data_IF_237258620901
#
_entry.id   IF_237258620901
#
_cell.length_a   1.000
_cell.length_b   1.000
_cell.length_c   1.000
_cell.angle_alpha   90.00
_cell.angle_beta   90.00
_cell.angle_gamma   90.00
#
_symmetry.space_group_name_H-M   'P 1'
#
loop_
_entity.id
_entity.type
_entity.pdbx_description
1 polymer ?
#
# COMPACT_ATOMS: atom_id res chain seq x y z
N UNK A 1 -11.56 -32.63 2.52
CA UNK A 1 -11.44 -30.98 2.98
C UNK A 1 -11.45 -31.39 4.62
N UNK A 2 -10.86 -30.99 5.29
CA UNK A 2 -10.62 -30.76 6.75
C UNK A 2 -11.93 -29.78 7.47
N UNK A 3 -12.55 -29.98 8.88
CA UNK A 3 -13.35 -29.65 8.97
C UNK A 3 -12.77 -27.64 9.23
N UNK A 4 -11.59 -27.95 9.93
CA UNK A 4 -10.95 -26.51 10.09
C UNK A 4 -10.66 -25.93 8.61
N UNK A 5 -10.86 -26.45 7.66
CA UNK A 5 -10.64 -25.38 6.19
C UNK A 5 -12.05 -25.15 5.77
N UNK A 6 -12.66 -26.10 6.43
CA UNK A 6 -14.89 -25.09 6.38
C UNK A 6 -14.78 -24.05 6.89
N UNK A 7 -14.47 -23.91 7.92
CA UNK A 7 -14.16 -22.73 9.21
C UNK A 7 -13.24 -21.74 8.19
N UNK A 8 -12.19 -22.34 8.30
CA UNK A 8 -11.39 -20.98 7.69
C UNK A 8 -12.27 -20.55 6.46
N UNK A 9 -12.46 -21.19 5.68
CA UNK A 9 -13.36 -20.54 4.25
C UNK A 9 -14.65 -19.80 4.76
N UNK A 10 -15.50 -20.27 5.70
CA UNK A 10 -16.90 -19.29 6.59
C UNK A 10 -15.92 -17.68 7.09
N UNK A 11 -14.94 -17.93 8.24
CA UNK A 11 -14.10 -17.26 8.79
C UNK A 11 -13.63 -15.83 7.12
N UNK A 12 -13.17 -16.26 6.45
CA UNK A 12 -12.67 -15.76 5.08
C UNK A 12 -13.66 -15.12 4.11
N UNK A 13 -14.59 -15.56 4.12
CA UNK A 13 -15.89 -14.90 3.36
C UNK A 13 -16.80 -13.85 4.06
N UNK A 14 -16.27 -13.57 5.39
CA UNK A 14 -16.87 -13.05 6.07
C UNK A 14 -15.81 -11.65 6.57
N UNK A 15 -14.70 -11.86 5.90
CA UNK A 15 -13.82 -11.11 6.19
C UNK A 15 -13.70 -10.47 4.88
N UNK A 16 -14.04 -10.68 3.60
CA UNK A 16 -14.35 -10.46 2.24
C UNK A 16 -15.40 -9.14 2.43
N UNK A 17 -16.29 -9.73 3.01
CA UNK A 17 -17.99 -9.05 3.08
C UNK A 17 -17.68 -7.96 3.92
N UNK A 18 -17.26 -7.90 5.02
CA UNK A 18 -17.94 -6.84 6.19
C UNK A 18 -16.27 -6.15 6.52
N UNK A 19 -14.82 -6.68 6.62
CA UNK A 19 -13.73 -6.32 6.88
C UNK A 19 -13.23 -5.70 5.71
N UNK A 20 -12.65 -6.26 4.74
CA UNK A 20 -12.04 -5.78 3.75
C UNK A 20 -12.41 -4.44 2.88
N UNK A 21 -13.67 -4.08 2.99
CA UNK A 21 -13.99 -3.10 2.11
C UNK A 21 -13.38 -2.00 2.71
N UNK A 22 -13.80 -1.38 4.26
CA UNK A 22 -13.55 -0.60 5.46
C UNK A 22 -11.96 -0.82 5.31
N UNK A 23 -11.01 -1.97 5.64
CA UNK A 23 -9.30 -1.39 5.35
C UNK A 23 -8.97 -1.35 3.98
N UNK A 24 -9.67 -0.98 3.04
CA UNK A 24 -9.16 -1.12 1.14
C UNK A 24 -9.61 0.48 1.38
N UNK A 25 -10.35 1.07 1.75
CA UNK A 25 -10.80 2.56 1.69
C UNK A 25 -10.13 4.13 2.48
N UNK A 26 -9.98 3.12 3.61
CA UNK A 26 -8.78 3.81 4.66
C UNK A 26 -7.44 4.30 3.84
N UNK A 27 -6.94 3.93 2.95
CA UNK A 27 -5.99 4.74 2.72
C UNK A 27 -5.59 5.33 1.02
N UNK A 28 -5.10 5.85 0.74
CA UNK A 28 -4.78 6.28 -0.68
C UNK A 28 -2.96 5.43 -1.01
N UNK A 29 -3.19 4.41 -1.81
CA UNK A 29 -2.00 3.45 -2.04
C UNK A 29 -1.12 4.68 -3.13
N UNK A 30 0.03 4.64 -3.11
CA UNK A 30 0.74 5.17 -3.93
C UNK A 30 1.95 4.16 -4.32
N UNK A 31 2.46 3.68 -5.44
CA UNK A 31 3.67 3.51 -6.14
C UNK A 31 4.62 4.84 -6.20
N UNK A 32 5.38 4.91 -5.25
CA UNK A 32 6.89 5.53 -5.50
C UNK A 32 8.09 5.19 -6.28
N UNK A 33 7.87 5.48 -7.31
CA UNK A 33 9.49 5.19 -8.44
C UNK A 33 10.35 6.31 -8.28
N UNK A 34 11.98 6.00 -8.80
CA UNK A 34 12.95 6.70 -8.82
C UNK A 34 13.80 6.13 -8.48
N UNK A 35 15.35 6.74 -8.13
CA UNK A 35 16.59 6.26 -7.54
C UNK A 35 16.33 5.61 -6.27
N UNK A 36 16.65 5.01 -6.36
CA UNK A 36 17.09 4.20 -4.90
C UNK A 36 17.92 4.57 -4.04
N UNK A 37 17.46 5.00 -2.87
CA UNK A 37 17.97 5.47 -1.80
C UNK A 37 20.09 5.09 -1.60
N UNK A 38 20.61 6.60 -1.51
CA UNK A 38 22.01 6.03 -1.35
C UNK A 38 22.09 6.35 0.40
N UNK A 39 23.59 5.52 0.79
CA UNK A 39 23.90 6.58 2.60
C UNK A 39 23.20 7.65 2.88
N UNK A 40 23.04 8.56 1.84
CA UNK A 40 23.09 10.13 1.99
C UNK A 40 21.68 10.84 1.81
N UNK A 41 20.92 9.36 1.58
CA UNK A 41 19.45 9.98 1.26
C UNK A 41 18.88 9.78 -0.16
N UNK A 42 17.81 10.34 -0.84
CA UNK A 42 17.77 10.44 -1.97
C UNK A 42 16.26 11.54 -2.32
N UNK A 43 16.18 11.61 -2.96
CA UNK A 43 14.69 12.59 -3.16
C UNK A 43 13.45 11.48 -2.99
N UNK A 44 13.52 10.50 -3.69
CA UNK A 44 12.39 9.39 -3.50
C UNK A 44 12.10 8.81 -2.00
N UNK A 45 13.08 9.03 -0.59
CA UNK A 45 13.22 9.16 1.02
C UNK A 45 12.42 10.06 1.20
N UNK A 46 12.84 10.96 0.42
CA UNK A 46 12.34 12.71 1.25
C UNK A 46 11.02 12.95 0.80
N UNK A 47 10.68 12.03 -0.34
CA UNK A 47 8.81 12.37 -0.89
C UNK A 47 8.12 11.31 -0.21
N UNK A 48 8.71 9.74 0.31
CA UNK A 48 7.99 8.97 1.14
C UNK A 48 7.61 9.34 2.38
N UNK A 49 8.75 10.40 2.96
CA UNK A 49 8.40 10.31 4.01
C UNK A 49 7.07 11.69 4.37
N UNK A 50 7.44 12.65 3.35
CA UNK A 50 6.44 13.85 3.15
C UNK A 50 4.99 13.04 2.83
N UNK A 51 4.95 11.73 2.28
CA UNK A 51 3.59 11.40 2.00
C UNK A 51 2.53 10.56 3.20
N UNK A 52 3.84 9.99 4.05
CA UNK A 52 3.24 9.45 4.78
C UNK A 52 3.22 10.45 6.16
N UNK A 53 3.64 11.32 6.04
CA UNK A 53 3.43 12.40 7.42
C UNK A 53 1.64 12.58 7.67
N UNK A 54 1.87 12.17 9.02
CA UNK A 54 0.50 12.26 9.88
C UNK A 54 0.00 13.60 9.53
N UNK A 55 -1.35 13.73 8.60
CA UNK A 55 -2.03 14.88 8.26
C UNK A 55 -3.51 14.52 8.73
N UNK A 56 -4.41 15.36 8.77
CA UNK A 56 -5.99 15.17 8.72
C UNK A 56 -6.47 14.80 7.60
N UNK A 57 -7.46 13.46 7.15
CA UNK A 57 -8.26 13.27 6.16
C UNK A 57 -7.21 11.38 5.83
N UNK A 58 -7.75 11.35 4.84
CA UNK A 58 -7.21 9.71 4.60
C UNK A 58 -5.96 9.48 4.32
N UNK A 59 -5.06 8.71 4.92
CA UNK A 59 -3.67 8.42 5.08
C UNK A 59 -3.21 7.88 3.40
N UNK A 60 -1.87 8.12 3.56
CA UNK A 60 -1.01 7.80 2.13
C UNK A 60 -0.27 6.31 2.45
N UNK A 61 -0.33 5.54 2.09
CA UNK A 61 0.54 4.71 2.03
C UNK A 61 1.79 4.36 0.66
N UNK A 62 2.56 4.47 1.11
CA UNK A 62 3.61 4.15 0.00
C UNK A 62 4.17 3.08 -0.46
N UNK A 63 4.40 2.53 -1.42
CA UNK A 63 5.08 1.41 -1.69
C UNK A 63 5.78 1.42 -3.29
N UNK A 64 6.99 -0.01 -3.25
CA UNK A 64 7.67 0.16 -4.30
C UNK A 64 7.40 -1.02 -5.54
N UNK A 65 7.43 -0.75 -6.20
CA UNK A 65 6.79 -1.84 -7.18
C UNK A 65 8.00 -3.14 -7.04
N UNK A 66 9.64 -3.15 -7.00
CA UNK A 66 10.43 -3.68 -7.02
C UNK A 66 10.34 -4.68 -5.94
N UNK A 67 9.63 -4.53 -5.06
CA UNK A 67 9.92 -4.63 -3.07
C UNK A 67 8.24 -5.53 -3.22
N UNK A 68 7.54 -5.10 -3.80
CA UNK A 68 6.10 -6.02 -3.91
C UNK A 68 6.75 -7.28 -4.59
N UNK A 69 6.90 -7.21 -5.94
CA UNK A 69 7.66 -8.31 -7.18
C UNK A 69 8.60 -9.03 -7.41
N UNK A 70 9.65 -8.37 -5.86
CA UNK A 70 10.53 -9.46 -5.70
C UNK A 70 10.83 -11.09 -6.33
N UNK A 71 10.16 -11.43 -5.37
CA UNK A 71 10.34 -13.27 -5.75
C UNK A 71 9.90 -13.56 -6.79
N UNK A 72 8.90 -12.57 -7.53
CA UNK A 72 8.24 -12.96 -8.92
C UNK A 72 10.04 -12.66 -10.05
N UNK A 73 10.44 -11.27 -9.73
CA UNK A 73 11.22 -11.11 -10.36
C UNK A 73 12.61 -11.92 -10.29
N UNK A 74 13.04 -12.96 -9.06
CA UNK A 74 13.55 -13.71 -8.85
C UNK A 74 13.44 -14.84 -9.05
N UNK A 75 12.43 -15.67 -9.18
CA UNK A 75 11.51 -17.10 -9.89
C UNK A 75 11.45 -17.50 -10.86
N UNK A 76 12.57 -17.67 -11.98
CA UNK A 76 12.44 -17.89 -12.88
C UNK A 76 11.52 -17.92 -14.04
N UNK A 77 10.63 -17.74 -13.77
CA UNK A 77 8.97 -17.38 -14.61
C UNK A 77 9.81 -15.76 -15.26
N UNK A 78 9.74 -15.75 -16.84
CA UNK A 78 10.11 -14.48 -17.47
C UNK A 78 9.66 -13.25 -16.88
N UNK A 79 8.85 -12.93 -16.10
CA UNK A 79 8.08 -11.92 -15.69
C UNK A 79 8.60 -10.70 -15.41
N UNK A 80 8.43 -9.67 -16.43
CA UNK A 80 9.24 -8.54 -16.48
C UNK A 80 8.33 -7.50 -15.74
N UNK A 81 8.40 -6.49 -15.25
CA UNK A 81 7.74 -5.52 -14.73
C UNK A 81 6.85 -5.03 -15.27
N UNK A 82 6.70 -5.24 -17.06
CA UNK A 82 6.18 -4.02 -18.15
C UNK A 82 4.75 -5.06 -18.14
N UNK A 83 5.14 -6.40 -17.88
CA UNK A 83 3.98 -7.54 -17.72
C UNK A 83 3.24 -7.53 -16.63
N UNK A 84 3.62 -6.77 -15.77
CA UNK A 84 3.38 -6.62 -14.53
C UNK A 84 2.28 -5.20 -14.02
N UNK A 85 2.07 -4.32 -15.56
CA UNK A 85 1.39 -3.09 -15.74
C UNK A 85 -0.06 -3.03 -15.56
N UNK A 86 -0.80 -4.29 -15.62
CA UNK A 86 -2.50 -4.11 -15.23
C UNK A 86 -1.93 -4.12 -13.15
N UNK A 87 -1.47 -5.17 -13.10
CA UNK A 87 -1.36 -5.50 -11.71
C UNK A 87 -0.96 -4.16 -11.04
N UNK A 88 0.16 -4.06 -11.48
CA UNK A 88 0.54 -2.29 -10.83
C UNK A 88 -0.63 -1.10 -10.98
N UNK A 89 -1.35 -1.03 -11.87
CA UNK A 89 -1.96 -0.31 -12.32
C UNK A 89 -3.65 -0.18 -11.33
N UNK A 90 -4.24 -1.90 -11.15
CA UNK A 90 -5.32 -2.43 -10.61
C UNK A 90 -4.96 -1.67 -9.09
N UNK A 91 -3.77 -2.01 -8.59
CA UNK A 91 -3.11 -1.92 -7.37
C UNK A 91 -3.22 -0.36 -6.65
N UNK A 92 -2.80 0.37 -7.36
CA UNK A 92 -2.45 1.80 -6.56
C UNK A 92 -3.46 2.80 -7.48
N UNK A 93 -3.98 3.62 -6.26
CA UNK A 93 -4.27 5.02 -6.94
C UNK A 93 -3.69 5.65 -7.65
N UNK A 94 -2.64 6.11 -7.10
CA UNK A 94 -1.09 6.70 -7.85
C UNK A 94 0.11 6.21 -8.58
N UNK A 95 0.35 6.46 -9.10
CA UNK A 95 2.15 6.43 -9.26
C UNK A 95 3.00 7.57 -9.41
N UNK A 96 3.69 7.93 -8.37
CA UNK A 96 4.50 8.84 -8.54
C UNK A 96 6.22 8.64 -8.92
N UNK A 97 6.94 9.58 -10.01
CA UNK A 97 7.77 9.03 -10.86
C UNK A 97 8.70 10.38 -9.93
N UNK A 98 9.94 10.02 -9.85
CA UNK A 98 11.00 10.88 -9.83
C UNK A 98 12.23 10.90 -10.72
N UNK A 99 12.16 11.11 -12.05
CA UNK A 99 13.11 10.41 -13.20
C UNK A 99 14.75 11.12 -12.79
N UNK A 100 15.05 10.35 -11.83
CA UNK A 100 16.63 10.74 -11.61
C UNK A 100 17.80 9.80 -11.50
N UNK A 101 17.34 8.73 -12.25
CA UNK A 101 18.34 7.55 -12.47
C UNK A 101 17.58 6.64 -14.26
N UNK A 102 18.86 6.18 -14.84
CA UNK A 102 18.42 4.88 -15.65
C UNK A 102 17.09 4.64 -15.58
N UNK A 103 16.54 3.47 -15.03
CA UNK A 103 15.88 2.79 -14.51
C UNK A 103 14.33 3.44 -14.43
N UNK A 104 14.54 4.64 -13.82
CA UNK A 104 13.23 5.52 -13.36
C UNK A 104 12.94 6.58 -15.01
N UNK A 105 13.99 6.53 -15.77
CA UNK A 105 13.37 7.22 -17.16
C UNK A 105 12.81 6.09 -17.98
N UNK A 106 12.93 5.06 -17.35
CA UNK A 106 12.39 3.74 -18.68
C UNK A 106 10.67 3.49 -18.25
N UNK A 107 10.98 3.80 -16.80
CA UNK A 107 9.18 3.55 -15.85
C UNK A 107 8.50 5.08 -16.43
N UNK A 108 9.08 6.01 -16.40
CA UNK A 108 8.82 7.31 -17.20
C UNK A 108 7.71 6.66 -18.55
N UNK A 109 9.14 6.51 -19.03
CA UNK A 109 8.68 5.96 -20.95
C UNK A 109 8.06 4.65 -21.09
N UNK A 110 7.62 3.42 -20.16
CA UNK A 110 6.84 2.75 -20.09
C UNK A 110 4.89 3.14 -19.95
N UNK A 111 5.58 3.61 -18.44
CA UNK A 111 3.71 4.10 -17.85
C UNK A 111 3.43 4.93 -18.66
N UNK A 112 4.18 5.68 -19.44
CA UNK A 112 3.42 7.19 -19.96
C UNK A 112 2.73 6.51 -21.05
N UNK A 113 3.13 5.10 -21.65
CA UNK A 113 2.31 4.59 -22.99
C UNK A 113 1.73 3.17 -22.63
N UNK A 114 1.59 3.16 -20.89
CA UNK A 114 0.71 2.03 -20.56
C UNK A 114 -0.92 2.54 -20.00
N UNK A 115 -1.55 1.85 -21.02
CA UNK A 115 -3.25 2.04 -21.03
C UNK A 115 -3.42 2.25 -19.82
N UNK A 116 -3.10 1.53 -18.54
CA UNK A 116 -3.76 1.34 -17.54
C UNK A 116 -3.06 2.28 -16.68
N UNK A 117 -2.03 2.63 -16.90
CA UNK A 117 -0.81 3.82 -15.63
C UNK A 117 -1.34 4.91 -16.02
N UNK A 118 -1.41 5.40 -17.54
CA UNK A 118 -1.03 6.69 -18.19
C UNK A 118 -1.66 8.02 -17.65
N UNK A 119 -2.75 7.33 -17.13
CA UNK A 119 -3.75 8.70 -16.21
C UNK A 119 -3.60 8.71 -14.68
N UNK A 120 -2.63 7.87 -14.12
CA UNK A 120 -2.66 7.81 -12.62
C UNK A 120 -0.94 8.06 -12.12
N UNK A 121 -0.41 9.10 -13.19
CA UNK A 121 1.07 9.83 -12.58
C UNK A 121 1.13 11.33 -12.13
N UNK A 122 2.20 11.04 -11.04
CA UNK A 122 2.65 12.18 -10.32
C UNK A 122 4.00 12.35 -10.63
N UNK A 123 4.24 13.03 -11.99
CA UNK A 123 5.73 12.99 -12.36
C UNK A 123 6.53 14.26 -11.51
N UNK A 124 7.03 14.20 -11.12
CA UNK A 124 8.30 15.15 -10.25
C UNK A 124 9.22 15.00 -10.99
N UNK A 125 9.76 16.56 -11.58
CA UNK A 125 10.81 17.22 -12.19
C UNK A 125 11.68 18.83 -11.70
N UNK A 126 12.98 18.50 -11.78
CA UNK A 126 13.43 19.19 -11.55
C UNK A 126 13.24 20.97 -12.51
N UNK A 127 12.91 21.65 -11.63
CA UNK A 127 12.25 23.46 -13.03
C UNK A 127 13.55 23.49 -13.43
N UNK A 128 15.16 23.56 -13.34
CA UNK A 128 15.97 23.72 -14.50
C UNK A 128 15.89 22.93 -15.70
N UNK A 129 15.11 21.83 -15.41
CA UNK A 129 15.12 20.78 -16.52
C UNK A 129 14.21 21.72 -18.23
N UNK A 130 12.78 22.19 -17.44
CA UNK A 130 11.78 22.54 -17.88
C UNK A 130 11.69 23.70 -19.72
N UNK A 131 13.25 23.72 -19.88
CA UNK A 131 13.26 24.06 -20.84
C UNK A 131 14.28 23.70 -21.97
N UNK A 132 14.81 22.82 -21.52
CA UNK A 132 15.65 21.75 -22.19
C UNK A 132 14.68 21.20 -23.61
N UNK A 133 15.80 21.18 -24.53
CA UNK A 133 15.23 20.23 -25.38
C UNK A 133 15.55 19.07 -25.46
N UNK A 134 14.76 17.65 -25.14
CA UNK A 134 15.09 16.45 -24.34
C UNK A 134 13.85 15.73 -24.75
N UNK A 135 14.58 15.08 -25.22
CA UNK A 135 13.35 13.47 -25.31
C UNK A 135 12.24 13.50 -24.25
N UNK A 136 12.89 13.27 -23.29
CA UNK A 136 11.51 13.22 -21.89
C UNK A 136 10.67 14.66 -22.28
N UNK A 137 11.17 16.18 -22.53
CA UNK A 137 10.32 17.28 -22.69
C UNK A 137 9.49 17.27 -23.88
N UNK A 138 9.90 16.44 -25.28
CA UNK A 138 9.34 16.06 -26.10
C UNK A 138 8.48 15.51 -26.27
N UNK A 139 8.46 13.86 -25.73
CA UNK A 139 7.91 12.83 -25.84
C UNK A 139 7.11 12.88 -24.46
N UNK A 140 7.60 12.29 -23.41
CA UNK A 140 6.33 11.65 -22.36
C UNK A 140 5.73 12.89 -21.77
N UNK A 141 6.50 13.42 -21.01
CA UNK A 141 5.88 14.82 -20.93
C UNK A 141 5.05 15.75 -21.26
N UNK A 142 5.29 15.67 -22.77
CA UNK A 142 4.38 16.52 -23.57
C UNK A 142 3.33 15.39 -23.68
N UNK A 143 3.41 14.57 -23.78
CA UNK A 143 2.29 13.26 -24.08
C UNK A 143 1.31 13.03 -23.04
N UNK A 144 1.74 13.00 -21.57
CA UNK A 144 0.88 13.28 -20.46
C UNK A 144 0.23 14.45 -20.39
N UNK A 145 0.89 15.72 -20.53
CA UNK A 145 0.21 16.74 -20.34
C UNK A 145 -1.04 17.22 -21.13
N UNK A 146 -0.76 16.67 -22.13
CA UNK A 146 -1.69 17.08 -23.39
C UNK A 146 -2.90 16.06 -23.58
N UNK A 147 -2.69 14.92 -23.55
CA UNK A 147 -3.71 13.40 -23.42
C UNK A 147 -3.84 12.35 -22.37
N UNK A 148 -3.55 13.36 -21.02
CA UNK A 148 -3.62 12.22 -19.78
C UNK A 148 -4.15 13.10 -18.91
N UNK A 149 -4.80 12.39 -17.66
CA UNK A 149 -4.72 13.18 -16.50
C UNK A 149 -4.28 13.33 -15.86
N UNK A 150 -2.46 12.65 -16.05
CA UNK A 150 -1.56 12.78 -15.07
C UNK A 150 -1.06 13.92 -14.68
N UNK A 151 -0.48 14.33 -13.58
CA UNK A 151 0.09 15.65 -13.23
C UNK A 151 1.68 15.71 -13.65
N UNK A 152 2.09 16.54 -14.24
CA UNK A 152 3.67 17.21 -14.16
C UNK A 152 4.04 18.37 -13.38
N UNK A 153 4.43 17.92 -12.43
CA UNK A 153 4.78 19.07 -11.66
C UNK A 153 6.52 19.27 -11.50
N UNK A 154 6.69 20.25 -11.91
CA UNK A 154 7.86 21.31 -11.86
C UNK A 154 8.40 21.99 -10.48
N UNK A 155 8.95 20.82 -10.09
CA UNK A 155 9.75 21.57 -8.79
C UNK A 155 10.88 22.83 -8.64
N UNK A 156 10.51 23.79 -8.35
CA UNK A 156 11.30 25.42 -8.44
C UNK A 156 11.11 25.71 -6.57
N UNK A 157 12.41 25.83 -6.49
CA UNK A 157 12.78 25.96 -5.32
C UNK A 157 12.92 27.62 -5.32
N UNK A 158 13.15 27.88 -5.66
CA UNK A 158 13.11 29.67 -5.60
C UNK A 158 11.43 30.01 -5.18
N UNK A 159 10.89 28.87 -6.25
CA UNK A 159 9.15 29.81 -6.21
C UNK A 159 8.43 29.35 -4.86
N UNK A 160 9.34 28.12 -4.45
CA UNK A 160 8.74 27.66 -3.29
C UNK A 160 9.15 28.17 -1.76
N UNK A 161 10.15 28.82 -1.81
CA UNK A 161 10.70 29.62 -1.07
C UNK A 161 9.69 31.35 -1.18
N UNK A 162 9.35 31.71 -2.13
CA UNK A 162 8.35 32.76 -2.20
C UNK A 162 6.91 32.67 -1.71
N UNK A 163 6.71 31.78 -1.83
CA UNK A 163 5.52 30.96 -1.52
C UNK A 163 5.54 30.76 -0.04
N UNK A 164 6.99 29.77 0.79
CA UNK A 164 6.58 29.51 1.92
C UNK A 164 6.87 31.27 2.66
N UNK A 165 7.42 32.18 1.99
CA UNK A 165 7.52 33.71 2.54
C UNK A 165 6.40 34.26 2.90
N UNK A 166 5.26 34.26 1.91
CA UNK A 166 3.97 34.93 2.03
C UNK A 166 3.37 34.27 3.31
N UNK A 167 3.39 32.92 4.23
CA UNK A 167 3.05 32.83 5.27
C UNK A 167 3.81 32.70 6.30
N UNK A 168 3.45 33.39 7.10
CA UNK A 168 3.95 34.53 8.28
C UNK A 168 4.64 33.27 9.60
N UNK A 169 3.95 31.58 9.62
CA UNK A 169 4.80 30.98 9.89
C UNK A 169 6.14 30.21 9.52
N UNK A 170 5.84 29.97 8.30
CA UNK A 170 7.06 29.11 7.39
C UNK A 170 8.06 30.42 6.75
N UNK A 171 7.42 31.39 7.11
CA UNK A 171 8.71 32.16 6.78
C UNK A 171 9.86 32.30 7.51
N UNK A 172 10.13 31.86 9.08
CA UNK A 172 10.76 31.75 9.61
C UNK A 172 11.69 30.31 9.79
N UNK A 173 10.83 29.72 9.07
CA UNK A 173 11.67 28.18 8.55
C UNK A 173 13.38 28.67 7.93
N UNK A 174 14.52 27.98 8.15
CA UNK A 174 15.50 27.60 7.09
C UNK A 174 14.68 27.57 5.50
N UNK A 175 15.31 27.58 4.53
CA UNK A 175 15.44 27.69 2.87
C UNK A 175 15.05 26.45 2.90
N UNK A 176 15.54 25.36 3.52
CA UNK A 176 15.08 23.54 3.38
C UNK A 176 14.02 23.76 3.73
N UNK A 177 13.66 24.14 5.12
CA UNK A 177 12.18 23.90 5.66
C UNK A 177 11.12 24.54 4.78
N UNK A 178 11.59 25.38 4.68
CA UNK A 178 10.52 26.38 3.40
C UNK A 178 10.16 25.39 2.21
N UNK A 179 11.14 24.92 1.31
CA UNK A 179 11.06 24.39 0.47
C UNK A 179 9.86 22.58 0.91
N UNK A 180 10.13 22.07 1.98
CA UNK A 180 10.11 20.93 1.92
C UNK A 180 8.63 21.02 2.50
N UNK A 181 8.57 22.32 3.27
CA UNK A 181 7.04 22.55 3.81
C UNK A 181 6.45 22.80 2.69
N UNK A 182 5.87 23.56 1.62
CA UNK A 182 5.38 23.82 0.54
C UNK A 182 5.28 22.78 -0.46
N UNK A 183 6.35 21.87 -0.65
CA UNK A 183 7.12 20.56 -1.67
C UNK A 183 5.85 19.48 -0.73
N UNK A 184 5.63 19.52 0.33
CA UNK A 184 4.72 18.44 0.87
C UNK A 184 3.25 18.45 0.82
N UNK A 185 3.13 20.31 1.03
CA UNK A 185 1.59 20.20 0.80
C UNK A 185 1.25 20.28 -0.89
N UNK A 186 2.20 20.38 -1.72
CA UNK A 186 1.89 20.24 -2.92
C UNK A 186 1.88 18.93 -3.69
N UNK A 187 2.93 18.13 -3.01
CA UNK A 187 2.75 16.62 -3.61
C UNK A 187 1.33 15.82 -2.75
N UNK A 188 1.05 16.47 -1.82
CA UNK A 188 0.40 15.52 -1.10
C UNK A 188 -1.29 15.86 -1.82
N UNK A 189 -1.15 17.08 -2.35
CA UNK A 189 -2.33 17.84 -3.02
C UNK A 189 -2.51 17.12 -4.18
N UNK A 190 -1.43 16.80 -4.94
CA UNK A 190 -1.79 16.10 -6.42
C UNK A 190 -2.05 14.32 -6.41
N UNK A 191 -1.19 13.65 -5.44
CA UNK A 191 -1.44 12.73 -4.68
C UNK A 191 -2.91 12.69 -4.66
N UNK A 192 -3.64 13.25 -3.89
CA UNK A 192 -5.06 13.52 -3.98
C UNK A 192 -6.18 13.49 -4.92
N UNK A 193 -5.42 14.41 -5.59
CA UNK A 193 -6.23 15.30 -6.45
C UNK A 193 -6.11 13.67 -7.83
N UNK A 194 -5.19 13.20 -8.13
CA UNK A 194 -5.26 12.19 -9.14
C UNK A 194 -5.85 10.58 -8.38
N UNK A 195 -5.76 10.06 -6.99
CA UNK A 195 -6.24 9.26 -6.22
C UNK A 195 -8.27 9.72 -6.50
N UNK A 196 -8.27 10.98 -6.43
CA UNK A 196 -9.79 10.82 -6.54
C UNK A 196 -10.60 10.66 -7.63
N UNK A 197 -9.40 10.64 -8.82
CA UNK A 197 -10.32 10.38 -10.44
C UNK A 197 -10.17 8.55 -10.88
N UNK A 198 -9.22 7.94 -9.85
CA UNK A 198 -8.65 6.56 -10.14
C UNK A 198 -9.22 5.74 -8.81
N UNK A 199 -9.57 4.41 -9.60
CA UNK A 199 -9.99 3.34 -8.60
C UNK A 199 -9.11 2.16 -8.70
N UNK A 200 -9.19 2.12 -7.66
CA UNK A 200 -8.04 0.49 -7.44
C UNK A 200 -8.95 -0.88 -7.39
N UNK A 201 -8.51 -1.71 -8.30
CA UNK A 201 -9.44 -3.08 -7.83
C UNK A 201 -9.39 -3.35 -6.88
N UNK A 202 -11.15 -3.92 -6.30
CA UNK A 202 -11.57 -4.19 -4.94
C UNK A 202 -11.38 -5.86 -5.09
N UNK A 203 -10.37 -6.38 -5.69
CA UNK A 203 -10.75 -7.87 -5.90
C UNK A 203 -9.48 -8.69 -5.06
N UNK A 204 -9.17 -10.13 -4.66
CA UNK A 204 -7.98 -10.76 -4.27
C UNK A 204 -7.34 -10.75 -5.20
N UNK A 205 -7.03 -10.27 -6.52
CA UNK A 205 -6.32 -10.04 -7.37
C UNK A 205 -5.57 -8.89 -7.39
N UNK A 206 -5.78 -8.28 -6.72
CA UNK A 206 -4.85 -6.79 -6.39
C UNK A 206 -3.90 -7.35 -4.97
N UNK A 207 -2.96 -7.43 -5.01
CA UNK A 207 -1.99 -7.58 -3.97
C UNK A 207 -2.13 -7.00 -2.56
N UNK A 208 -2.24 -5.44 -3.02
CA UNK A 208 -2.88 -4.00 -1.72
C UNK A 208 -4.12 -5.13 -1.36
N UNK A 209 -5.03 -5.00 -1.99
CA UNK A 209 -5.93 -5.56 -1.26
C UNK A 209 -6.11 -7.28 -0.55
N UNK A 210 -5.35 -7.99 -1.79
CA UNK A 210 -5.28 -9.09 -1.07
C UNK A 210 -4.02 -9.19 0.63
N UNK A 211 -3.09 -8.12 0.39
CA UNK A 211 -2.49 -8.36 1.71
C UNK A 211 -3.30 -7.60 2.74
N UNK A 212 -4.11 -7.05 2.73
CA UNK A 212 -5.27 -6.54 3.86
C UNK A 212 -5.92 -7.51 3.96
N UNK A 213 -6.34 -8.37 3.26
CA UNK A 213 -7.24 -10.00 3.31
C UNK A 213 -6.48 -11.13 4.48
N UNK A 214 -5.00 -11.17 3.83
CA UNK A 214 -4.04 -11.95 5.00
C UNK A 214 -3.36 -11.37 6.30
N UNK A 215 -3.76 -9.88 6.12
CA UNK A 215 -3.36 -9.00 7.79
C UNK A 215 -4.61 -9.65 8.58
N UNK A 216 -5.91 -9.46 7.79
CA UNK A 216 -7.45 -9.52 8.81
C UNK A 216 -7.38 -11.08 9.17
N UNK A 217 -6.53 -12.18 8.14
CA UNK A 217 -6.84 -13.54 8.29
C UNK A 217 -5.98 -13.58 9.68
N UNK A 218 -4.65 -13.27 9.46
CA UNK A 218 -3.71 -13.52 10.74
C UNK A 218 -4.22 -12.78 12.14
N UNK A 219 -5.23 -11.87 11.89
CA UNK A 219 -5.29 -11.57 13.26
C UNK A 219 -7.05 -12.12 13.54
N UNK A 220 -7.69 -12.90 12.78
CA UNK A 220 -8.72 -13.81 13.38
C UNK A 220 -8.25 -15.06 13.38
N UNK A 221 -7.27 -15.71 13.14
CA UNK A 221 -6.81 -17.06 13.19
C UNK A 221 -5.17 -17.05 14.31
N UNK A 222 -4.66 -15.87 14.43
CA UNK A 222 -3.91 -15.79 15.46
C UNK A 222 -2.63 -15.96 14.39
N UNK A 223 -2.56 -17.20 13.67
CA UNK A 223 -1.07 -17.74 12.65
C UNK A 223 -1.48 -18.74 12.10
N UNK A 224 -0.70 -18.88 10.52
CA UNK A 224 -1.22 -19.52 9.45
C UNK A 224 0.39 -19.90 8.97
N UNK A 225 0.26 -21.18 8.21
CA UNK A 225 0.71 -21.71 7.24
C UNK A 225 1.06 -21.22 5.62
N UNK A 226 1.66 -21.13 4.71
CA UNK A 226 1.27 -20.19 3.33
C UNK A 226 0.48 -21.07 2.89
N UNK A 227 0.88 -22.50 3.26
CA UNK A 227 -0.20 -23.42 2.56
C UNK A 227 -1.49 -23.15 3.09
N UNK A 228 -1.71 -23.00 4.21
CA UNK A 228 -3.17 -22.43 4.64
C UNK A 228 -3.82 -21.59 4.25
N UNK A 229 -2.70 -20.61 4.25
CA UNK A 229 -3.52 -19.25 3.44
C UNK A 229 -3.86 -19.42 1.94
N UNK A 230 -2.82 -20.04 1.27
CA UNK A 230 -3.19 -20.89 -0.04
C UNK A 230 -4.21 -21.29 -0.33
N UNK A 231 -4.67 -21.81 0.31
CA UNK A 231 -5.79 -22.55 0.32
C UNK A 231 -7.24 -21.60 0.77
N UNK A 232 -7.11 -20.99 1.99
CA UNK A 232 -7.79 -19.92 1.96
C UNK A 232 -8.13 -19.07 0.41
N UNK A 233 -7.13 -18.98 -0.19
CA UNK A 233 -7.41 -17.57 -1.23
C UNK A 233 -8.14 -18.34 -2.34
N UNK A 234 -7.93 -20.38 -2.66
CA UNK A 234 -8.45 -20.61 -3.91
C UNK A 234 -9.96 -21.02 -3.30
N UNK A 235 -10.00 -21.08 -2.03
CA UNK A 235 -11.61 -21.07 -1.55
C UNK A 235 -12.40 -20.18 -1.69
N UNK A 236 -12.06 -18.62 -1.88
CA UNK A 236 -12.69 -17.73 -2.18
C UNK A 236 -12.67 -17.38 -3.73
N UNK A 237 -13.46 -16.00 -4.40
CA UNK A 237 -13.47 -15.80 -5.53
C UNK A 237 -12.37 -14.54 -5.45
N UNK A 238 -11.18 -14.98 -6.05
CA UNK A 238 -10.38 -14.23 -6.12
C UNK A 238 -10.32 -12.84 -7.04
N UNK A 239 -10.83 -13.23 -8.12
CA UNK A 239 -10.89 -12.88 -9.50
C UNK A 239 -9.47 -12.89 -10.24
N UNK A 240 -8.50 -13.71 -9.64
CA UNK A 240 -7.68 -14.50 -10.55
C UNK A 240 -8.06 -15.28 -11.41
N UNK A 241 -7.23 -15.53 -12.97
CA UNK A 241 -7.69 -16.39 -13.65
C UNK A 241 -7.24 -17.96 -13.42
N UNK A 242 -5.83 -18.08 -12.79
CA UNK A 242 -5.66 -19.34 -12.58
C UNK A 242 -5.28 -19.48 -11.02
N UNK A 243 -4.46 -20.19 -10.85
CA UNK A 243 -3.89 -21.23 -9.72
C UNK A 243 -2.22 -20.37 -9.31
N UNK A 244 -1.75 -20.21 -10.57
CA UNK A 244 -0.23 -19.57 -10.18
C UNK A 244 -0.17 -17.78 -9.86
N UNK A 245 -1.24 -17.58 -10.38
CA UNK A 245 -1.76 -16.01 -10.27
C UNK A 245 -2.41 -15.66 -8.69
N UNK A 246 -2.88 -16.67 -8.29
CA UNK A 246 -3.29 -16.56 -6.77
C UNK A 246 -1.94 -16.61 -5.67
N UNK A 247 -1.36 -17.41 -6.26
CA UNK A 247 0.31 -18.08 -5.50
C UNK A 247 1.02 -16.54 -6.38
N UNK A 248 1.12 -16.07 -6.98
CA UNK A 248 2.26 -15.03 -7.50
C UNK A 248 1.66 -13.83 -6.48
N UNK A 249 -0.19 -13.46 -6.14
CA UNK A 249 -0.61 -12.69 -5.05
C UNK A 249 -0.46 -12.59 -3.84
N UNK A 250 -0.47 -14.40 -3.86
CA UNK A 250 0.18 -14.21 -1.98
C UNK A 250 1.10 -14.01 -1.86
N UNK A 251 2.23 -14.29 -2.84
CA UNK A 251 3.87 -13.73 -2.55
C UNK A 251 3.84 -12.16 -2.70
N UNK A 252 3.24 -11.75 -3.04
CA UNK A 252 3.18 -10.22 -3.69
C UNK A 252 2.76 -9.25 -1.86
N UNK A 253 1.66 -10.21 -1.53
CA UNK A 253 0.69 -9.72 -0.37
C UNK A 253 1.61 -10.25 0.72
N UNK A 254 2.33 -11.41 1.03
CA UNK A 254 2.91 -11.67 1.95
C UNK A 254 4.67 -10.69 2.53
N UNK A 255 5.01 -10.47 0.82
CA UNK A 255 6.36 -9.49 0.98
C UNK A 255 6.39 -7.81 1.55
N UNK A 256 4.60 -7.47 1.07
CA UNK A 256 4.45 -6.21 1.54
C UNK A 256 4.38 -5.68 2.98
N UNK A 257 3.66 -7.46 3.74
CA UNK A 257 3.42 -7.20 4.81
C UNK A 257 4.98 -7.45 5.71
N UNK A 258 5.77 -8.21 5.15
CA UNK A 258 7.42 -8.36 5.90
C UNK A 258 7.88 -7.27 5.68
N UNK A 259 7.96 -6.38 4.86
CA UNK A 259 8.15 -5.04 4.05
C UNK A 259 8.35 -3.77 5.39
N UNK A 260 6.82 -4.03 5.65
CA UNK A 260 5.99 -2.88 6.78
C UNK A 260 6.46 -3.57 8.20
N UNK A 261 7.03 -4.79 8.00
CA UNK A 261 7.57 -5.33 9.69
C UNK A 261 5.50 -5.95 10.56
N UNK A 262 4.85 -5.93 9.39
CA UNK A 262 3.60 -6.11 10.10
C UNK A 262 3.29 -8.05 10.34
N UNK A 263 4.30 -8.72 9.84
CA UNK A 263 4.35 -10.33 10.42
C UNK A 263 5.60 -10.27 10.11
N UNK A 264 5.68 -11.69 11.15
CA UNK A 264 6.65 -12.27 11.64
C UNK A 264 6.62 -14.00 11.05
N UNK A 265 7.16 -14.96 10.59
CA UNK A 265 7.73 -16.33 10.49
C UNK A 265 8.52 -16.68 11.64
N UNK A 266 7.76 -17.59 12.29
CA UNK A 266 8.31 -18.31 13.29
C UNK A 266 7.57 -19.82 13.00
N UNK A 267 8.56 -21.03 13.44
CA UNK A 267 8.48 -21.99 13.39
C UNK A 267 7.08 -22.43 11.80
N UNK A 268 7.83 -21.97 11.21
CA UNK A 268 6.89 -22.34 9.35
C UNK A 268 5.33 -21.97 9.81
N UNK A 269 5.31 -20.94 10.41
CA UNK A 269 4.32 -20.25 10.51
C UNK A 269 3.93 -18.42 10.37
N UNK A 270 2.83 -18.01 9.69
CA UNK A 270 3.12 -16.68 10.02
C UNK A 270 2.16 -15.93 11.17
N UNK A 271 2.46 -15.07 11.68
CA UNK A 271 1.23 -14.00 12.98
C UNK A 271 1.63 -12.72 12.99
N UNK A 272 0.39 -11.53 13.31
CA UNK A 272 1.26 -10.63 13.23
C UNK A 272 2.05 -9.99 14.29
N UNK A 273 3.05 -8.96 13.87
CA UNK A 273 3.92 -8.54 14.65
C UNK A 273 3.22 -7.34 15.97
N UNK A 274 4.25 -7.14 16.37
CA UNK A 274 3.97 -5.79 17.61
C UNK A 274 3.52 -4.50 16.82
N UNK A 275 4.44 -4.32 15.61
CA UNK A 275 3.96 -3.04 14.03
C UNK A 275 3.17 -3.37 13.51
N UNK A 276 2.59 -5.17 13.44
CA UNK A 276 1.59 -5.10 12.57
C UNK A 276 0.17 -5.00 13.76
N UNK A 277 -0.17 -5.46 14.95
CA UNK A 277 -1.05 -4.90 15.63
C UNK A 277 -1.09 -3.83 15.93
N UNK A 278 -0.32 -2.68 15.99
CA UNK A 278 -0.12 -1.57 16.17
C UNK A 278 -0.85 -0.61 14.92
N UNK A 279 -0.18 -1.19 13.60
CA UNK A 279 -0.55 -0.95 12.13
C UNK A 279 -2.34 -0.64 12.41
N UNK A 280 -2.62 -1.82 12.73
CA UNK A 280 -3.90 -2.42 12.29
C UNK A 280 -5.05 -1.56 13.52
N UNK A 281 -4.80 -1.42 14.80
CA UNK A 281 -4.87 -0.66 15.88
C UNK A 281 -5.15 0.88 15.55
N UNK A 282 -4.27 1.29 14.35
CA UNK A 282 -4.34 2.60 13.86
C UNK A 282 -5.22 2.82 12.92
N UNK A 283 -5.52 1.61 11.67
CA UNK A 283 -6.56 1.54 11.40
C UNK A 283 -7.82 1.22 12.04
N UNK A 284 -8.14 0.75 12.84
CA UNK A 284 -9.33 0.67 13.82
C UNK A 284 -9.62 2.07 14.51
N UNK A 285 -8.29 3.26 14.53
CA UNK A 285 -9.16 4.43 15.44
C UNK A 285 -9.23 5.81 14.92
N UNK A 286 -9.35 5.70 13.28
CA UNK A 286 -9.40 6.44 12.77
C UNK A 286 -11.15 6.77 12.90
N UNK A 287 -11.63 8.16 12.78
CA UNK A 287 -12.22 8.51 13.55
C UNK A 287 -13.94 8.29 13.35
N UNK A 288 -14.07 7.82 12.12
CA UNK A 288 -15.03 7.53 11.38
C UNK A 288 -15.70 6.44 11.55
N UNK A 289 -15.23 5.21 11.88
CA UNK A 289 -15.78 3.87 11.63
C UNK A 289 -15.04 2.77 12.71
N UNK A 290 -15.19 3.78 14.12
CA UNK A 290 -13.97 3.34 14.89
C UNK A 290 -15.22 2.26 15.63
N UNK A 291 -15.73 1.92 16.11
CA UNK A 291 -16.90 1.17 17.19
C UNK A 291 -16.99 0.00 16.25
N UNK A 292 -17.09 0.46 14.69
CA UNK A 292 -17.91 -0.41 13.76
C UNK A 292 -16.66 -1.98 13.32
N UNK A 293 -15.41 -1.27 13.06
CA UNK A 293 -14.51 -2.60 12.71
C UNK A 293 -13.46 -3.24 13.56
N UNK A 294 -13.39 -2.78 15.15
CA UNK A 294 -12.70 -3.21 15.93
C UNK A 294 -13.90 -4.30 16.64
N UNK A 295 -15.22 -3.94 16.49
CA UNK A 295 -15.94 -4.90 17.28
C UNK A 295 -16.60 -5.53 16.58
N UNK A 296 -16.34 -6.19 14.86
CA UNK A 296 -16.22 -6.91 13.63
C UNK A 296 -15.14 -7.97 13.75
N UNK A 297 -14.02 -7.21 14.22
CA UNK A 297 -13.04 -8.22 13.62
C UNK A 297 -13.09 -8.75 15.63
N UNK A 298 -13.49 -8.50 16.94
CA UNK A 298 -13.81 -9.01 17.96
C UNK A 298 -14.34 -10.29 17.35
N UNK A 299 -15.79 -10.17 17.29
CA UNK A 299 -16.80 -10.81 16.77
C UNK A 299 -16.44 -11.84 15.97
N UNK A 300 -15.86 -11.88 14.61
CA UNK A 300 -15.23 -13.11 13.94
C UNK A 300 -14.00 -13.47 14.65
N UNK A 301 -13.32 -12.79 15.77
CA UNK A 301 -12.50 -13.56 15.91
C UNK A 301 -13.02 -14.56 16.69
N UNK A 302 -14.12 -14.00 18.36
CA UNK A 302 -14.46 -15.29 18.80
C UNK A 302 -15.84 -16.19 18.20
N UNK A 303 -15.87 -15.62 16.82
CA UNK A 303 -16.63 -16.91 16.56
C UNK A 303 -16.04 -17.79 15.61
N UNK A 304 -14.62 -17.78 15.30
CA UNK A 304 -13.04 -19.05 14.69
C UNK A 304 -12.89 -19.36 16.16
N UNK A 305 -12.89 -18.85 17.21
CA UNK A 305 -12.06 -19.39 18.40
C UNK A 305 -13.49 -20.63 18.77
N UNK A 306 -14.51 -20.25 18.87
CA UNK A 306 -15.67 -20.88 19.19
C UNK A 306 -15.83 -21.95 18.30
N UNK A 307 -15.88 -21.92 17.15
CA UNK A 307 -15.67 -22.86 15.92
C UNK A 307 -14.95 -23.92 15.81
N UNK A 308 -13.46 -22.99 16.08
CA UNK A 308 -12.42 -24.06 15.97
C UNK A 308 -12.29 -24.79 16.84
N UNK A 309 -12.64 -24.71 18.18
CA UNK A 309 -12.10 -25.36 19.19
C UNK A 309 -13.25 -25.93 20.30
N UNK A 310 -14.89 -25.65 19.87
CA UNK A 310 -15.50 -26.29 20.02
C UNK A 310 -15.82 -27.87 20.69
N UNK A 311 -15.48 -27.89 21.64
CA UNK A 311 -15.20 -29.52 22.09
C UNK A 311 -14.02 -29.95 22.29
N UNK A 312 -12.75 -28.90 21.93
CA UNK A 312 -11.67 -29.20 23.16
C UNK A 312 -11.88 -28.62 24.03
N UNK A 313 -11.70 -29.27 25.51
CA UNK A 313 -12.29 -28.60 26.83
C UNK A 313 -10.51 -28.05 27.27
N UNK A 314 -10.75 -26.30 27.04
CA UNK A 314 -10.24 -25.54 27.83
C UNK A 314 -10.00 -25.59 29.30
N UNK A 315 -9.27 -26.22 29.74
CA UNK A 315 -9.01 -25.45 31.64
C UNK A 315 -9.46 -24.19 32.15
N UNK A 316 -10.62 -23.99 32.87
CA UNK A 316 -11.14 -22.33 33.15
C UNK A 316 -9.70 -22.21 33.57
N UNK A 317 -9.42 -21.33 33.29
CA UNK A 317 -8.33 -19.91 33.40
C UNK A 317 -9.40 -18.90 34.53
N UNK A 318 -9.56 -19.62 35.28
CA UNK A 318 -10.34 -18.58 36.33
C UNK A 318 -9.58 -16.82 36.66
N UNK A 319 -10.21 -15.92 36.52
CA UNK A 319 -9.46 -15.00 36.53
C UNK A 319 -10.12 -13.89 37.82
N UNK A 320 -9.14 -14.59 39.10
CA UNK A 320 -9.36 -13.89 40.51
C UNK A 320 -9.37 -12.62 40.06
N UNK A 321 -10.42 -11.82 40.11
CA UNK A 321 -11.01 -10.34 40.38
C UNK A 321 -9.93 -10.31 42.05
N UNK A 322 -9.03 -8.86 41.30
CA UNK A 322 -8.22 -8.68 42.57
C UNK A 322 -9.05 -7.65 43.47
N UNK A 323 -9.12 -8.31 44.57
CA UNK A 323 -9.67 -6.99 45.87
C UNK A 323 -8.76 -5.96 45.74
N UNK A 324 -9.62 -5.06 46.31
CA UNK A 324 -8.69 -3.64 46.58
C UNK A 324 -8.29 -3.71 47.60
N UNK A 325 -7.09 -3.30 47.96
CA UNK A 325 -6.91 -2.78 49.11
C UNK A 325 -6.02 -1.39 49.34
#
# INVERSE_FOLDING_TARGET
MTLLNEIHKKIADRIIKSILPMLSEMSISVFLCGKKPDAKGGGREKIKKMLETKTYGLGIDVYYPEDIFEELLRGGKEHNLLDLENILADSVHVVVILPESPGSFTELGAFANAVALKDKLLILLDAKYKTHKSFINLGPIKFLQEKTESVVYWVDNKKLIEEANKNIYLSFLPDSGKIDAILEQHVRHYVRHIAGKNITKSTLSNPIYAQNFIFACLYAFEKLKVDDMRYILHSCDTGCDNKDDVAMVLSAALNILVFHKDIVLANGEYRLSKEGLRRLKRFMNRSKIKADVQAEFDKLRAEYLNDAFRGKKYCRITFKRAVPI
#
